data_IF_241710650760
#
_entry.id   IF_241710650760
#
_cell.length_a   1.000
_cell.length_b   1.000
_cell.length_c   1.000
_cell.angle_alpha   90.00
_cell.angle_beta   90.00
_cell.angle_gamma   90.00
#
_symmetry.space_group_name_H-M   'P 1'
#
loop_
_entity.id
_entity.type
_entity.pdbx_description
1 polymer ?
#
# COMPACT_ATOMS: atom_id res chain seq x y z
N UNK A 1 6.29 1.42 1.39
CA UNK A 1 4.90 1.05 1.54
C UNK A 1 4.52 -0.09 0.61
N UNK A 2 4.37 -0.71 0.94
CA UNK A 2 3.70 -2.33 -0.52
C UNK A 2 2.82 -3.07 0.03
N UNK A 3 1.82 -3.00 -0.88
CA UNK A 3 0.44 -3.72 -0.76
C UNK A 3 0.43 -5.35 -0.92
N UNK A 4 1.82 -5.70 -1.06
CA UNK A 4 2.40 -7.45 -0.76
C UNK A 4 2.19 -8.12 -2.21
N UNK A 5 1.64 -7.25 -3.27
CA UNK A 5 1.44 -7.66 -4.86
C UNK A 5 2.51 -6.86 -5.70
N UNK A 6 1.76 -5.47 -6.10
CA UNK A 6 2.23 -4.93 -7.47
C UNK A 6 2.48 -3.00 -7.20
N UNK A 7 1.68 -3.13 -6.19
CA UNK A 7 1.90 -1.71 -5.33
C UNK A 7 2.92 -1.14 -4.69
N UNK A 8 3.90 -0.41 -5.04
CA UNK A 8 5.36 0.28 -4.15
C UNK A 8 5.00 1.80 -4.39
N UNK A 9 5.14 1.96 -2.93
CA UNK A 9 4.96 3.88 -2.49
C UNK A 9 6.26 4.16 -1.83
N UNK A 10 7.05 5.06 -2.44
CA UNK A 10 8.44 5.63 -1.92
C UNK A 10 7.63 6.61 -1.12
N UNK A 11 8.21 6.94 -0.11
CA UNK A 11 8.31 8.15 0.27
C UNK A 11 9.48 8.74 1.11
N UNK A 12 10.06 10.07 0.41
CA UNK A 12 11.05 10.77 0.95
C UNK A 12 10.99 11.94 2.00
N UNK A 13 12.01 12.15 2.69
CA UNK A 13 12.20 13.47 3.56
C UNK A 13 12.45 14.52 2.16
N UNK A 14 11.87 15.55 2.70
CA UNK A 14 12.30 16.66 1.80
C UNK A 14 13.75 17.07 1.70
N UNK A 15 14.58 16.60 2.72
CA UNK A 15 15.69 16.44 2.74
C UNK A 15 16.31 16.00 1.48
N UNK A 16 16.02 14.94 1.02
CA UNK A 16 16.53 14.55 -0.50
C UNK A 16 15.72 14.98 -1.60
N UNK A 17 15.28 16.12 -1.70
CA UNK A 17 14.96 17.14 -2.71
C UNK A 17 15.77 17.68 -3.86
N UNK A 18 15.92 17.31 -4.90
CA UNK A 18 16.66 17.13 -5.58
C UNK A 18 18.14 16.45 -6.34
N UNK A 19 18.36 15.36 -5.01
CA UNK A 19 19.44 14.55 -4.53
C UNK A 19 18.88 12.90 -5.60
N UNK A 20 18.00 12.51 -5.62
CA UNK A 20 16.86 11.50 -6.00
C UNK A 20 17.40 11.11 -7.81
N UNK A 21 17.54 10.37 -8.23
CA UNK A 21 17.39 9.65 -9.34
C UNK A 21 16.70 8.44 -9.83
N UNK A 22 16.19 8.19 -10.85
CA UNK A 22 15.81 6.87 -11.22
C UNK A 22 14.21 6.92 -11.96
N UNK A 23 13.60 5.78 -11.78
CA UNK A 23 12.51 5.92 -12.03
C UNK A 23 11.45 6.65 -11.79
N UNK A 24 11.52 7.39 -10.92
CA UNK A 24 10.62 7.92 -9.85
C UNK A 24 10.61 9.49 -10.37
N UNK A 25 11.96 9.62 -10.87
CA UNK A 25 12.62 11.32 -11.13
C UNK A 25 13.47 11.91 -10.37
N UNK A 26 13.53 12.95 -9.88
CA UNK A 26 14.87 13.77 -9.19
C UNK A 26 14.29 14.46 -8.22
N UNK A 27 12.71 14.25 -8.19
CA UNK A 27 11.80 15.22 -6.69
C UNK A 27 12.60 16.36 -6.63
N UNK A 28 12.67 17.07 -7.51
CA UNK A 28 13.14 18.68 -7.61
C UNK A 28 11.95 19.72 -7.76
N UNK A 29 10.63 19.07 -7.84
CA UNK A 29 9.10 19.46 -7.97
C UNK A 29 8.79 19.90 -9.14
N UNK A 30 9.55 19.89 -10.19
CA UNK A 30 9.33 19.92 -11.83
C UNK A 30 9.33 18.68 -12.80
N UNK A 31 8.22 18.48 -12.62
CA UNK A 31 7.42 17.03 -13.51
C UNK A 31 7.89 17.64 -15.03
N UNK A 32 8.54 18.26 -16.01
CA UNK A 32 9.03 18.18 -16.86
C UNK A 32 10.08 17.62 -17.01
N UNK A 33 11.07 17.47 -16.32
CA UNK A 33 12.25 16.50 -16.22
C UNK A 33 12.70 15.60 -15.95
N UNK A 34 11.19 15.03 -15.30
CA UNK A 34 11.34 13.99 -14.48
C UNK A 34 12.06 12.64 -15.03
N UNK A 35 11.27 12.67 -16.88
CA UNK A 35 12.49 12.04 -17.51
C UNK A 35 13.67 12.10 -18.08
N UNK A 36 14.75 12.67 -17.06
CA UNK A 36 16.18 12.57 -16.73
C UNK A 36 16.70 10.92 -17.17
N UNK A 37 17.73 10.79 -17.65
CA UNK A 37 18.40 9.59 -18.30
C UNK A 37 19.62 9.16 -17.28
N UNK A 38 20.01 8.20 -17.70
CA UNK A 38 20.96 7.83 -16.88
C UNK A 38 22.01 8.51 -17.01
N UNK A 39 22.65 9.01 -18.30
CA UNK A 39 23.10 10.35 -18.64
C UNK A 39 23.24 11.49 -18.56
N UNK A 40 22.58 11.68 -17.94
CA UNK A 40 21.86 13.15 -17.44
C UNK A 40 21.13 13.96 -18.58
N UNK A 41 20.28 13.05 -19.72
CA UNK A 41 19.74 14.31 -20.78
C UNK A 41 18.19 13.76 -20.22
N UNK A 42 17.74 15.40 -20.93
CA UNK A 42 16.30 15.05 -20.62
C UNK A 42 15.81 14.55 -22.12
N UNK A 43 14.86 13.48 -22.24
CA UNK A 43 14.35 12.89 -22.73
C UNK A 43 12.83 13.17 -23.04
N UNK A 44 12.16 13.01 -23.91
CA UNK A 44 10.44 12.91 -24.35
C UNK A 44 10.01 11.67 -24.25
N UNK A 45 10.46 10.36 -24.35
CA UNK A 45 9.56 9.21 -24.53
C UNK A 45 10.27 8.37 -23.52
N UNK A 46 9.04 8.16 -22.83
CA UNK A 46 8.99 6.80 -21.61
C UNK A 46 9.49 5.92 -22.05
N UNK A 47 9.73 5.01 -22.87
CA UNK A 47 10.54 3.68 -22.89
C UNK A 47 12.29 4.16 -23.11
N UNK A 48 12.67 5.37 -23.76
CA UNK A 48 13.72 5.66 -24.07
C UNK A 48 14.64 5.78 -22.45
N UNK A 49 13.43 6.65 -21.67
CA UNK A 49 13.80 7.48 -20.39
C UNK A 49 13.88 5.31 -19.52
N UNK A 50 13.21 4.99 -19.55
CA UNK A 50 13.01 3.38 -18.82
C UNK A 50 14.10 2.59 -19.22
N UNK A 51 13.90 2.30 -20.72
CA UNK A 51 15.46 1.11 -20.60
C UNK A 51 16.82 2.23 -20.38
N UNK A 52 16.97 3.49 -20.01
CA UNK A 52 18.24 4.33 -19.42
C UNK A 52 18.45 3.47 -18.16
N UNK A 53 18.17 3.16 -17.91
CA UNK A 53 17.67 2.73 -15.88
C UNK A 53 17.89 1.39 -15.45
N UNK A 54 17.96 0.14 -16.67
CA UNK A 54 18.22 -1.10 -16.53
C UNK A 54 19.24 -1.11 -15.92
N UNK A 55 19.61 -1.89 -14.75
CA UNK A 55 20.78 -2.24 -14.21
C UNK A 55 21.84 -3.31 -14.75
N UNK A 56 21.03 -4.01 -15.59
CA UNK A 56 22.09 -4.84 -16.08
C UNK A 56 22.06 -4.54 -17.67
N UNK A 57 23.27 -4.67 -18.35
CA UNK A 57 23.45 -4.28 -19.34
C UNK A 57 22.72 -5.47 -20.63
N UNK A 58 23.24 -6.38 -19.96
CA UNK A 58 22.54 -7.77 -20.50
C UNK A 58 21.17 -8.06 -20.85
N UNK A 59 20.16 -7.15 -20.18
CA UNK A 59 18.76 -6.93 -20.28
C UNK A 59 18.56 -6.30 -21.44
N UNK A 60 17.68 -7.17 -22.34
CA UNK A 60 17.14 -6.62 -23.89
C UNK A 60 16.09 -5.18 -23.00
N UNK A 61 16.40 -4.36 -23.80
CA UNK A 61 15.81 -3.25 -24.20
C UNK A 61 13.99 -3.75 -24.11
N UNK A 62 13.08 -3.08 -23.47
CA UNK A 62 11.71 -3.16 -23.76
C UNK A 62 11.37 -2.33 -24.76
N UNK A 63 10.14 -3.03 -25.28
CA UNK A 63 9.64 -2.66 -26.63
C UNK A 63 8.32 -1.41 -26.23
N UNK A 64 7.99 -1.10 -27.88
CA UNK A 64 6.89 -0.19 -27.59
C UNK A 64 5.49 -1.45 -26.80
N UNK A 65 5.00 -0.79 -25.88
CA UNK A 65 3.38 -1.60 -25.37
C UNK A 65 2.89 -1.01 -26.04
N UNK A 66 2.14 -2.56 -27.08
CA UNK A 66 0.54 -2.17 -27.77
C UNK A 66 -0.19 -2.49 -26.47
N UNK A 67 -0.97 -1.69 -26.62
CA UNK A 67 -2.38 -1.27 -25.97
C UNK A 67 -3.03 -2.79 -25.56
N UNK A 68 -3.15 -3.37 -24.53
CA UNK A 68 -3.52 -4.66 -24.02
C UNK A 68 -4.88 -4.78 -23.81
N UNK A 69 -5.93 -3.64 -24.59
CA UNK A 69 -7.15 -4.15 -24.90
C UNK A 69 -7.57 -4.44 -26.43
N UNK A 70 -6.48 -4.02 -27.49
CA UNK A 70 -6.51 -3.99 -28.56
C UNK A 70 -5.74 -5.26 -28.97
N UNK A 71 -4.97 -5.87 -28.67
CA UNK A 71 -4.74 -7.21 -28.47
C UNK A 71 -5.64 -8.38 -28.09
N UNK A 72 -6.13 -7.72 -26.38
CA UNK A 72 -7.04 -8.34 -25.48
C UNK A 72 -8.63 -7.98 -26.05
N UNK A 73 -9.13 -8.23 -27.50
CA UNK A 73 -10.18 -7.33 -27.88
C UNK A 73 -11.56 -8.17 -26.81
N UNK A 74 -11.50 -9.48 -26.66
CA UNK A 74 -12.95 -9.97 -26.23
C UNK A 74 -12.50 -9.44 -24.60
N UNK A 75 -11.62 -8.65 -23.86
CA UNK A 75 -11.51 -8.51 -22.73
C UNK A 75 -12.43 -7.04 -22.28
N UNK A 76 -12.17 -5.91 -23.78
CA UNK A 76 -12.62 -5.21 -23.49
C UNK A 76 -13.29 -4.54 -22.78
N UNK A 77 -14.46 -5.40 -23.80
CA UNK A 77 -15.83 -5.00 -22.73
C UNK A 77 -15.95 -5.00 -21.23
N UNK A 78 -15.78 -6.15 -20.39
CA UNK A 78 -15.45 -6.40 -19.23
C UNK A 78 -14.56 -5.40 -18.64
N UNK A 79 -13.48 -5.27 -19.14
CA UNK A 79 -12.73 -4.13 -18.76
C UNK A 79 -13.39 -2.57 -17.97
N UNK A 80 -13.71 -2.25 -19.48
CA UNK A 80 -14.81 -0.91 -19.20
C UNK A 80 -15.95 -0.96 -18.42
N UNK A 81 -16.80 -2.17 -18.56
CA UNK A 81 -17.69 -2.26 -17.38
C UNK A 81 -17.71 -1.72 -15.79
N UNK A 82 -16.20 -2.69 -15.58
CA UNK A 82 -16.12 -2.97 -14.51
C UNK A 82 -15.33 -1.92 -13.59
N UNK A 83 -14.32 -1.11 -14.68
CA UNK A 83 -13.28 0.18 -14.46
C UNK A 83 -14.44 1.31 -14.59
N UNK A 84 -15.56 1.56 -14.80
CA UNK A 84 -16.82 1.98 -14.71
C UNK A 84 -16.77 2.72 -13.08
N UNK A 85 -16.75 1.78 -12.85
CA UNK A 85 -16.70 2.19 -11.17
C UNK A 85 -16.04 3.46 -10.83
N UNK A 86 -15.03 3.49 -11.18
CA UNK A 86 -14.09 5.03 -10.93
C UNK A 86 -14.47 6.18 -11.64
N UNK A 87 -15.57 5.89 -12.23
CA UNK A 87 -15.80 7.08 -12.95
C UNK A 87 -17.54 7.59 -12.49
N UNK A 88 -18.05 6.11 -11.55
CA UNK A 88 -19.65 6.09 -10.99
C UNK A 88 -19.73 7.46 -10.18
N UNK A 89 -21.06 7.39 -10.06
CA UNK A 89 -21.60 8.19 -8.46
C UNK A 89 -20.37 7.47 -7.40
N UNK A 90 -19.97 6.12 -7.01
CA UNK A 90 -19.38 5.47 -5.71
C UNK A 90 -18.40 6.66 -5.37
N UNK A 91 -17.54 7.00 -6.62
CA UNK A 91 -16.87 8.42 -6.48
C UNK A 91 -16.79 9.44 -6.91
N UNK A 92 -17.98 9.99 -6.07
CA UNK A 92 -18.51 11.03 -6.70
C UNK A 92 -17.48 12.64 -5.88
N UNK A 93 -18.21 12.09 -4.55
CA UNK A 93 -17.22 13.05 -3.69
C UNK A 93 -15.41 13.17 -4.18
N UNK A 94 -14.87 12.61 -4.81
CA UNK A 94 -13.44 12.73 -5.22
C UNK A 94 -13.51 13.20 -6.63
N UNK A 95 -14.54 13.24 -7.22
CA UNK A 95 -14.09 13.41 -8.61
C UNK A 95 -13.28 14.75 -8.89
N UNK A 96 -14.00 15.56 -7.81
CA UNK A 96 -13.32 17.25 -7.86
C UNK A 96 -12.16 17.37 -7.40
N UNK A 97 -11.58 16.43 -6.40
CA UNK A 97 -10.20 16.49 -5.55
C UNK A 97 -9.38 16.11 -6.69
N UNK A 98 -9.69 14.68 -7.30
CA UNK A 98 -9.12 13.82 -7.79
C UNK A 98 -9.30 13.48 -9.82
N UNK A 99 -8.41 13.65 -10.37
CA UNK A 99 -8.91 13.30 -11.81
C UNK A 99 -9.22 11.97 -11.64
N UNK A 100 -10.51 10.62 -11.75
CA UNK A 100 -10.49 9.81 -12.42
C UNK A 100 -9.97 9.46 -13.32
N UNK A 101 -9.65 10.04 -14.93
CA UNK A 101 -9.50 9.43 -15.59
C UNK A 101 -7.81 8.78 -16.04
N UNK A 102 -7.03 9.25 -15.42
CA UNK A 102 -5.23 8.55 -15.37
C UNK A 102 -5.90 6.89 -14.80
N UNK A 103 -6.59 6.98 -14.11
CA UNK A 103 -6.88 6.05 -12.92
C UNK A 103 -7.98 4.85 -13.60
N UNK A 104 -8.97 5.53 -14.20
CA UNK A 104 -9.72 4.36 -15.46
C UNK A 104 -8.88 3.89 -16.57
N UNK A 105 -7.98 4.43 -17.04
CA UNK A 105 -7.50 4.65 -18.17
C UNK A 105 -6.39 3.71 -17.96
N UNK A 106 -5.86 3.17 -16.59
CA UNK A 106 -5.12 2.34 -16.17
C UNK A 106 -5.44 1.20 -15.89
N UNK A 107 -6.42 1.09 -15.06
CA UNK A 107 -7.99 -0.09 -14.69
C UNK A 107 -8.23 -0.81 -16.07
N UNK A 108 -8.53 -0.13 -17.20
CA UNK A 108 -9.14 -0.57 -18.08
C UNK A 108 -8.00 -1.55 -18.64
N UNK A 109 -6.89 -0.70 -18.94
CA UNK A 109 -5.27 -1.73 -19.47
C UNK A 109 -4.72 -2.76 -18.64
N UNK A 110 -4.81 -2.61 -17.18
CA UNK A 110 -4.22 -3.88 -16.30
C UNK A 110 -4.87 -5.08 -16.58
N UNK A 111 -6.40 -4.76 -16.52
CA UNK A 111 -8.01 -5.40 -16.71
C UNK A 111 -7.49 -6.46 -17.97
N UNK A 112 -7.49 -5.70 -18.65
CA UNK A 112 -7.04 -6.41 -20.01
C UNK A 112 -5.95 -6.85 -20.47
N UNK A 113 -4.83 -6.74 -19.68
CA UNK A 113 -3.57 -7.34 -19.86
C UNK A 113 -3.85 -8.52 -18.99
N UNK A 114 -3.91 -8.43 -17.74
CA UNK A 114 -4.64 -9.97 -17.17
C UNK A 114 -5.64 -10.79 -17.33
N UNK A 115 -5.04 -12.14 -18.33
CA UNK A 115 -5.59 -12.49 -19.15
C UNK A 115 -4.66 -14.31 -18.87
N UNK A 116 -4.26 -14.64 -17.89
CA UNK A 116 -3.57 -16.00 -17.51
C UNK A 116 -4.70 -16.11 -16.18
N UNK A 117 -5.80 -15.25 -15.85
CA UNK A 117 -5.94 -15.54 -14.36
C UNK A 117 -5.80 -14.60 -13.62
N UNK A 118 -6.69 -14.34 -12.40
CA UNK A 118 -6.24 -13.06 -12.06
C UNK A 118 -6.86 -11.79 -11.91
N UNK A 119 -7.77 -11.89 -12.88
CA UNK A 119 -9.02 -10.72 -13.33
C UNK A 119 -8.88 -9.94 -12.34
N UNK A 120 -9.82 -10.48 -11.54
CA UNK A 120 -10.55 -9.87 -10.39
C UNK A 120 -9.38 -8.96 -9.26
N UNK A 121 -8.10 -9.65 -9.42
CA UNK A 121 -7.29 -9.18 -8.58
C UNK A 121 -6.62 -7.92 -9.09
N UNK A 122 -6.11 -7.74 -10.28
CA UNK A 122 -5.98 -6.50 -10.90
C UNK A 122 -7.04 -5.53 -11.56
N UNK A 123 -8.06 -5.48 -11.38
CA UNK A 123 -9.38 -4.78 -11.18
C UNK A 123 -9.65 -4.24 -9.70
N UNK A 124 -9.40 -5.02 -8.33
CA UNK A 124 -9.32 -4.76 -7.31
C UNK A 124 -8.49 -3.83 -7.35
N UNK A 125 -6.70 -3.80 -7.40
CA UNK A 125 -5.86 -3.36 -7.21
C UNK A 125 -5.89 -1.84 -8.02
N UNK A 126 -5.99 -1.83 -9.20
CA UNK A 126 -6.64 -0.56 -9.87
C UNK A 126 -7.25 0.83 -9.02
N UNK A 127 -8.39 -0.21 -8.83
CA UNK A 127 -9.45 1.05 -8.14
C UNK A 127 -9.12 0.97 -6.91
N UNK A 128 -8.36 0.11 -6.17
CA UNK A 128 -7.77 0.35 -4.55
C UNK A 128 -7.00 1.86 -4.65
N UNK A 129 -5.89 1.80 -5.67
CA UNK A 129 -5.26 2.73 -6.29
C UNK A 129 -5.75 4.11 -6.44
N UNK A 130 -7.02 4.32 -6.76
CA UNK A 130 -7.78 5.26 -6.91
C UNK A 130 -8.74 5.96 -5.31
N UNK A 131 -8.91 4.84 -4.73
CA UNK A 131 -9.44 5.17 -3.65
C UNK A 131 -8.20 5.77 -2.52
N UNK A 132 -7.12 5.34 -2.50
CA UNK A 132 -5.95 5.41 -1.98
C UNK A 132 -6.28 6.79 -1.92
N UNK A 133 -6.20 7.30 -3.46
CA UNK A 133 -5.36 8.85 -3.73
C UNK A 133 -6.83 9.47 -3.33
N UNK A 134 -7.81 9.32 -3.09
CA UNK A 134 -9.19 10.16 -2.69
C UNK A 134 -8.92 10.25 -1.10
N UNK A 135 -8.54 9.25 -1.00
CA UNK A 135 -8.25 9.35 0.99
C UNK A 135 -7.04 10.25 0.95
N UNK A 136 -6.44 10.43 0.48
CA UNK A 136 -4.66 11.18 0.67
C UNK A 136 -5.55 12.54 0.50
N UNK A 137 -6.48 13.28 -0.69
CA UNK A 137 -7.39 14.11 -0.81
C UNK A 137 -7.99 14.37 0.23
N UNK A 138 -8.20 13.63 1.08
CA UNK A 138 -9.29 14.09 2.11
C UNK A 138 -10.80 13.69 2.00
N UNK A 139 -11.08 12.57 0.67
CA UNK A 139 -12.63 11.93 0.48
C UNK A 139 -12.08 9.99 0.33
N UNK A 140 -12.89 10.17 1.97
CA UNK A 140 -13.40 8.46 2.37
C UNK A 140 -14.22 7.94 1.38
N UNK A 141 -13.83 7.16 1.07
CA UNK A 141 -14.72 6.13 -0.56
C UNK A 141 -15.07 4.99 0.13
N UNK A 142 -16.33 4.28 0.79
CA UNK A 142 -16.52 2.96 0.99
C UNK A 142 -16.85 2.32 -0.59
N UNK A 143 -15.97 2.15 -1.15
CA UNK A 143 -16.16 1.22 -2.70
C UNK A 143 -16.77 -0.46 -2.54
N UNK A 144 -16.30 -0.93 -1.85
CA UNK A 144 -16.37 -2.60 -1.73
C UNK A 144 -17.52 -2.93 -1.57
N UNK A 145 -17.86 -3.72 -2.19
CA UNK A 145 -19.42 -4.72 -2.08
C UNK A 145 -18.91 -5.77 -2.09
N UNK A 146 -19.77 -7.08 -1.28
CA UNK A 146 -19.69 -8.26 -1.75
C UNK A 146 -19.87 -8.86 -2.76
N UNK A 147 -20.05 -7.99 -4.09
CA UNK A 147 -20.34 -8.41 -5.35
C UNK A 147 -18.84 -7.77 -6.29
N UNK A 148 -18.11 -6.97 -5.60
CA UNK A 148 -16.84 -5.94 -6.28
C UNK A 148 -15.73 -5.68 -5.01
N UNK A 149 -15.33 -6.64 -5.23
CA UNK A 149 -13.65 -6.59 -4.47
C UNK A 149 -14.18 -6.82 -3.09
N UNK A 150 -14.46 -8.18 -2.55
CA UNK A 150 -14.88 -8.39 -1.27
C UNK A 150 -13.56 -8.58 -0.16
N UNK A 151 -13.93 -8.27 1.15
CA UNK A 151 -12.99 -8.31 1.95
C UNK A 151 -13.34 -8.72 2.72
N UNK A 152 -12.87 -9.84 3.49
CA UNK A 152 -13.22 -11.42 5.12
C UNK A 152 -12.25 -10.73 5.94
N UNK A 153 -13.04 -9.08 6.76
CA UNK A 153 -12.38 -8.76 7.88
C UNK A 153 -12.87 -9.86 8.92
N UNK A 154 -14.17 -10.32 9.00
CA UNK A 154 -15.04 -11.03 9.83
C UNK A 154 -13.66 -12.35 9.77
N UNK A 155 -12.82 -12.82 9.15
CA UNK A 155 -12.18 -14.14 9.24
C UNK A 155 -10.81 -13.85 10.31
N UNK A 156 -10.41 -12.86 10.78
CA UNK A 156 -9.96 -12.25 12.41
C UNK A 156 -11.01 -12.40 13.10
N UNK A 157 -12.24 -12.25 13.63
CA UNK A 157 -13.26 -12.75 14.71
C UNK A 157 -13.13 -14.18 15.20
N UNK A 158 -12.53 -14.38 17.05
CA UNK A 158 -13.26 -14.97 16.92
C UNK A 158 -14.89 -15.69 17.41
N UNK A 159 -14.97 -16.77 17.26
CA UNK A 159 -16.51 -16.99 17.29
C UNK A 159 -17.34 -16.52 18.63
N UNK A 160 -17.86 -15.79 18.44
CA UNK A 160 -18.91 -14.80 18.91
C UNK A 160 -18.25 -13.28 19.42
N UNK A 161 -17.38 -13.06 18.87
CA UNK A 161 -16.66 -11.61 18.83
C UNK A 161 -16.86 -11.23 17.89
N UNK A 162 -16.82 -9.13 17.52
CA UNK A 162 -17.19 -8.87 16.33
C UNK A 162 -15.54 -7.36 16.44
N UNK A 163 -14.70 -7.86 16.70
CA UNK A 163 -13.25 -6.67 16.69
C UNK A 163 -13.16 -6.08 15.54
N UNK A 164 -12.60 -7.05 14.98
CA UNK A 164 -12.19 -6.82 13.26
C UNK A 164 -13.16 -6.40 12.12
N UNK A 165 -12.97 -5.45 11.67
CA UNK A 165 -13.68 -4.38 10.62
C UNK A 165 -12.94 -3.86 9.71
N UNK A 166 -13.37 -3.77 8.39
CA UNK A 166 -13.14 -3.10 7.49
C UNK A 166 -13.19 -1.66 7.37
N UNK A 167 -12.00 -0.87 7.41
CA UNK A 167 -11.79 0.21 7.37
C UNK A 167 -11.55 0.85 6.19
N UNK A 168 -12.10 1.24 5.43
CA UNK A 168 -12.23 1.45 3.90
C UNK A 168 -10.69 3.12 3.54
N UNK A 169 -10.86 3.49 4.85
CA UNK A 169 -9.89 4.67 5.17
C UNK A 169 -8.47 4.48 6.22
N UNK A 170 -8.99 3.49 6.48
CA UNK A 170 -7.97 2.88 7.37
C UNK A 170 -8.04 3.49 8.80
N UNK A 171 -6.79 3.47 9.81
CA UNK A 171 -6.45 4.09 11.32
C UNK A 171 -5.42 4.87 10.95
N UNK A 172 -5.56 6.40 11.58
CA UNK A 172 -4.58 7.01 11.28
C UNK A 172 -3.36 6.52 12.34
N UNK A 173 -2.92 6.17 13.17
CA UNK A 173 -2.35 5.63 14.09
C UNK A 173 -2.76 4.60 15.11
N UNK A 174 -2.96 3.35 15.30
CA UNK A 174 -3.05 2.24 16.23
C UNK A 174 -2.28 2.20 17.31
N UNK A 175 -2.66 2.05 18.31
CA UNK A 175 -1.57 1.71 19.39
C UNK A 175 -1.47 -0.11 19.45
N UNK A 176 -0.07 -0.18 18.79
CA UNK A 176 0.16 -1.72 19.06
C UNK A 176 1.31 -2.14 20.08
N UNK A 177 1.50 -3.83 20.48
CA UNK A 177 2.80 -3.58 21.24
C UNK A 177 3.96 -2.90 20.48
N UNK A 178 4.54 -3.28 19.27
CA UNK A 178 5.41 -2.63 18.91
C UNK A 178 5.29 -0.73 18.66
N UNK A 179 4.38 -0.45 18.44
CA UNK A 179 4.11 1.20 19.04
C UNK A 179 3.14 1.57 19.89
N UNK A 180 3.76 1.48 21.37
CA UNK A 180 2.45 1.40 22.55
C UNK A 180 2.31 3.21 22.59
N UNK A 181 3.18 3.76 22.29
CA UNK A 181 2.97 5.21 21.74
C UNK A 181 1.72 6.03 21.39
N UNK A 182 1.35 4.63 20.28
CA UNK A 182 0.93 5.33 19.01
C UNK A 182 1.07 6.68 18.31
N UNK A 183 2.13 7.06 18.57
CA UNK A 183 2.69 7.76 17.34
C UNK A 183 3.19 7.01 16.54
N UNK A 184 2.65 7.39 15.03
CA UNK A 184 3.10 6.98 13.76
C UNK A 184 3.61 8.05 12.81
N UNK A 185 4.42 8.12 11.91
CA UNK A 185 4.79 8.95 11.28
C UNK A 185 3.80 9.50 10.10
N UNK A 186 4.02 10.94 9.88
CA UNK A 186 3.14 11.52 8.83
C UNK A 186 3.08 11.40 8.14
N UNK A 187 4.07 10.70 7.55
CA UNK A 187 4.69 10.11 5.93
C UNK A 187 3.55 8.73 5.48
N UNK A 188 3.50 8.06 6.86
CA UNK A 188 2.24 7.02 6.52
C UNK A 188 0.77 7.41 6.43
N UNK A 189 0.15 7.56 5.65
CA UNK A 189 -0.92 7.69 5.06
C UNK A 189 -2.02 7.04 5.74
N UNK A 190 -3.46 7.08 6.41
CA UNK A 190 -4.01 6.04 7.03
C UNK A 190 -4.54 5.21 5.24
N UNK A 191 -4.16 3.85 5.76
CA UNK A 191 -4.31 2.72 4.62
C UNK A 191 -5.61 2.03 4.56
N UNK A 192 -6.26 1.40 3.34
CA UNK A 192 -7.63 0.82 3.40
C UNK A 192 -6.95 -0.37 3.99
N UNK A 193 -8.14 -1.44 4.93
CA UNK A 193 -7.73 -2.59 5.67
C UNK A 193 -8.35 -3.05 6.35
N UNK A 194 -8.08 -4.34 7.11
CA UNK A 194 -8.79 -5.01 8.43
C UNK A 194 -8.64 -4.29 10.03
N UNK A 195 -9.16 -3.91 10.28
CA UNK A 195 -8.37 -3.35 11.98
C UNK A 195 -9.39 -3.82 12.74
N UNK A 196 -8.61 -3.71 14.36
CA UNK A 196 -9.48 -4.38 15.15
C UNK A 196 -9.93 -2.74 15.95
N UNK A 197 -11.02 -3.28 16.54
CA UNK A 197 -11.42 -2.29 17.30
C UNK A 197 -11.42 -2.51 19.04
N UNK A 198 -9.76 -2.15 19.48
CA UNK A 198 -9.87 -2.45 20.89
C UNK A 198 -10.16 -2.03 22.01
N UNK A 199 -11.04 -2.97 23.46
CA UNK A 199 -11.52 -2.08 24.22
C UNK A 199 -10.39 -1.08 25.12
N UNK A 200 -11.09 -0.43 25.43
CA UNK A 200 -10.32 0.42 26.88
C UNK A 200 -9.29 -0.46 28.03
N UNK A 201 -10.18 -1.64 28.31
CA UNK A 201 -9.17 -2.90 28.52
C UNK A 201 -8.34 -3.32 28.52
N UNK A 202 -8.31 -3.51 26.67
CA UNK A 202 -7.50 -3.93 26.06
C UNK A 202 -6.76 -2.93 25.18
N UNK A 203 -6.19 -2.01 25.09
CA UNK A 203 -6.12 -0.92 24.30
C UNK A 203 -4.91 -1.37 23.35
N UNK A 204 -4.42 -2.33 23.27
CA UNK A 204 -3.17 -2.60 22.31
C UNK A 204 -3.10 -4.00 21.52
N UNK A 205 -2.62 -3.53 20.32
CA UNK A 205 -3.14 -4.63 18.95
C UNK A 205 -1.68 -5.27 19.21
N UNK A 206 -1.26 -6.71 19.84
CA UNK A 206 -0.46 -7.69 19.86
C UNK A 206 -0.37 -8.14 18.32
N UNK A 207 0.88 -7.45 17.60
CA UNK A 207 0.64 -7.94 15.91
C UNK A 207 1.22 -9.36 15.64
N UNK A 208 1.91 -9.87 16.42
CA UNK A 208 2.19 -11.28 16.26
C UNK A 208 0.56 -12.77 16.11
N UNK A 209 0.26 -12.47 17.36
CA UNK A 209 -1.13 -13.16 17.76
C UNK A 209 -2.21 -12.26 17.05
N UNK A 210 -2.63 -11.37 16.49
CA UNK A 210 -3.62 -10.38 15.88
C UNK A 210 -4.49 -10.32 16.92
N UNK A 211 -3.99 -10.30 18.44
CA UNK A 211 -5.38 -10.07 19.06
C UNK A 211 -5.27 -8.46 20.37
N UNK A 212 -6.43 -7.80 21.01
CA UNK A 212 -6.18 -7.06 21.55
C UNK A 212 -5.54 -7.18 23.16
N UNK A 213 -4.66 -6.68 23.39
CA UNK A 213 -3.90 -7.27 24.68
C UNK A 213 -3.72 -5.55 25.70
N UNK A 214 -3.61 -6.20 27.20
CA UNK A 214 -3.23 -5.36 28.32
C UNK A 214 -1.72 -4.78 27.69
N UNK A 215 -1.50 -3.99 28.37
CA UNK A 215 -0.01 -2.97 27.96
C UNK A 215 0.88 -4.24 28.46
N UNK A 216 0.63 -4.65 29.97
CA UNK A 216 1.56 -5.82 30.59
C UNK A 216 1.65 -7.13 29.79
N UNK A 217 0.71 -7.48 28.90
CA UNK A 217 0.66 -8.91 28.24
C UNK A 217 1.26 -8.36 26.30
N UNK A 218 2.03 -7.27 26.53
CA UNK A 218 1.93 -6.75 25.18
C UNK A 218 3.94 -7.84 24.92
N UNK A 219 4.50 -7.88 26.39
CA UNK A 219 5.77 -7.98 26.25
C UNK A 219 6.85 -7.00 25.74
N UNK A 220 8.21 -7.81 25.18
CA UNK A 220 9.14 -6.44 24.88
C UNK A 220 9.67 -7.12 23.23
N UNK A 221 9.63 -5.90 22.74
CA UNK A 221 10.57 -6.41 21.62
C UNK A 221 11.88 -5.85 21.70
N UNK A 222 12.64 -6.77 20.71
CA UNK A 222 14.00 -6.05 20.79
C UNK A 222 14.47 -5.26 19.73
N UNK A 223 15.57 -4.72 18.85
CA UNK A 223 15.56 -3.60 18.03
C UNK A 223 15.78 -4.15 16.78
N UNK A 224 15.89 -5.44 16.57
CA UNK A 224 15.49 -6.31 15.37
C UNK A 224 13.88 -6.41 14.92
N UNK A 225 12.96 -6.41 15.63
CA UNK A 225 11.46 -6.52 16.30
C UNK A 225 10.90 -7.82 16.33
N UNK A 226 11.94 -8.80 17.06
CA UNK A 226 11.58 -10.15 17.74
C UNK A 226 11.39 -9.77 18.48
N UNK A 227 9.50 -10.58 19.26
CA UNK A 227 8.84 -10.74 20.53
C UNK A 227 9.55 -11.20 21.28
N UNK A 228 9.55 -10.83 22.60
CA UNK A 228 9.68 -11.59 23.79
C UNK A 228 8.51 -11.49 24.69
N UNK A 229 8.26 -12.62 25.62
CA UNK A 229 7.05 -12.89 26.88
C UNK A 229 8.24 -12.41 28.02
N UNK A 230 7.08 -11.82 28.95
CA UNK A 230 7.65 -11.69 30.58
C UNK A 230 8.45 -12.57 30.72
N UNK A 231 9.75 -12.66 31.59
CA UNK A 231 10.61 -13.30 31.98
C UNK A 231 11.42 -14.36 30.61
N UNK A 232 11.16 -14.21 29.23
CA UNK A 232 11.77 -14.52 28.57
C UNK A 232 13.62 -13.87 28.17
N UNK A 233 14.60 -14.67 27.99
CA UNK A 233 16.01 -13.88 27.87
C UNK A 233 15.92 -13.45 26.54
N UNK A 234 16.48 -12.33 26.33
CA UNK A 234 17.08 -11.58 25.14
C UNK A 234 18.62 -11.92 24.63
N UNK A 235 18.88 -12.38 23.98
CA UNK A 235 19.68 -12.79 23.14
C UNK A 235 20.86 -11.35 23.52
N UNK A 236 22.36 -11.44 24.38
CA UNK A 236 23.16 -9.95 24.17
C UNK A 236 23.76 -10.65 23.05
N UNK A 237 24.32 -9.42 22.32
CA UNK A 237 25.30 -8.98 21.70
C UNK A 237 26.66 -9.02 22.10
N UNK A 238 26.63 -8.76 23.81
CA UNK A 238 27.44 -8.33 24.25
C UNK A 238 28.21 -9.67 25.09
N UNK A 239 29.10 -10.77 25.20
CA UNK A 239 29.60 -11.72 26.22
C UNK A 239 29.26 -11.52 27.45
N UNK A 240 28.69 -12.46 28.53
CA UNK A 240 28.25 -12.79 29.69
C UNK A 240 27.70 -11.28 30.20
N UNK A 241 26.46 -10.93 29.19
CA UNK A 241 25.18 -10.47 29.88
C UNK A 241 23.98 -11.09 29.06
N UNK A 242 23.16 -11.17 30.19
CA UNK A 242 21.84 -12.06 29.91
C UNK A 242 20.63 -10.78 30.60
N UNK A 243 19.69 -10.85 29.35
CA UNK A 243 18.80 -9.66 29.90
C UNK A 243 17.45 -10.15 29.51
N UNK A 244 16.33 -10.16 30.72
CA UNK A 244 15.36 -10.28 30.63
C UNK A 244 14.30 -9.80 30.49
N UNK A 245 13.23 -9.83 30.07
CA UNK A 245 11.93 -9.17 29.46
C UNK A 245 11.14 -8.86 31.25
N UNK A 246 10.83 -7.70 31.70
CA UNK A 246 10.19 -7.40 32.97
C UNK A 246 9.68 -6.47 33.11
N UNK A 247 8.36 -6.49 32.60
CA UNK A 247 7.10 -6.03 32.36
C UNK A 247 6.24 -5.23 33.67
N UNK A 248 7.00 -3.82 34.20
CA UNK A 248 5.92 -3.18 35.08
C UNK A 248 4.68 -2.50 35.58
#
# INVERSE_FOLDING_TARGET
MWDKKNSLFIKLSSTFQGQVCGLCGNYDGNGKNDFTSRNQEVVVEALEFGNSWKVSPSCPNADVIKNPCTLRSYRQSWSLKRCSIITSNVFSACHSQVDPTPFHDACVRDSCACDTGGDCECFCTAVAAYAQACNEAGACIKWRTPDICPLFCDFYNPIGECEWHYNPCGYPCMKTCKNPSGTCSSQIPALEGCYPKCSSAQPYLEESTMKCVTKKDCGCYDGDGTHYNDGEVIPSKENCQTWYVSTF
#
